data_IF_844780528118
#
_entry.id   IF_844780528118
#
_cell.length_a   1.000
_cell.length_b   1.000
_cell.length_c   1.000
_cell.angle_alpha   90.00
_cell.angle_beta   90.00
_cell.angle_gamma   90.00
#
_symmetry.space_group_name_H-M   'P 1'
#
loop_
_entity.id
_entity.type
_entity.pdbx_description
1 polymer ?
#
# COMPACT_ATOMS: atom_id res chain seq x y z
N UNK A 1 -12.53 -5.20 58.25
CA UNK A 1 -12.85 -4.94 56.62
C UNK A 1 -12.33 -4.12 55.66
N UNK A 2 -11.19 -4.62 55.23
CA UNK A 2 -10.43 -4.20 54.30
C UNK A 2 -11.30 -3.92 52.84
N UNK A 3 -11.35 -2.08 52.41
CA UNK A 3 -11.86 -1.95 51.64
C UNK A 3 -10.99 -2.02 50.23
N UNK A 4 -11.97 -3.19 49.17
CA UNK A 4 -11.40 -3.88 47.87
C UNK A 4 -11.46 -2.49 46.89
N UNK A 5 -10.06 -1.64 47.18
CA UNK A 5 -10.35 -0.95 45.45
C UNK A 5 -10.08 -1.36 44.69
N UNK A 6 -10.79 -0.94 43.80
CA UNK A 6 -10.50 -1.84 42.02
C UNK A 6 -9.02 -1.28 41.34
N UNK A 7 -7.93 -1.54 41.10
CA UNK A 7 -7.13 -1.47 40.60
C UNK A 7 -6.86 -0.86 39.18
N UNK A 8 -6.44 0.13 39.12
CA UNK A 8 -6.84 0.52 37.84
C UNK A 8 -6.04 -0.38 36.58
N UNK A 9 -7.30 -0.80 35.84
CA UNK A 9 -6.93 -1.84 34.72
C UNK A 9 -5.88 -0.64 33.78
N UNK A 10 -4.65 -0.98 33.65
CA UNK A 10 -3.96 -0.68 32.89
C UNK A 10 -4.16 -1.03 31.75
N UNK A 11 -4.25 0.54 30.81
CA UNK A 11 -4.93 0.27 29.41
C UNK A 11 -3.26 -0.18 28.62
N UNK A 12 -3.30 -1.32 28.37
CA UNK A 12 -2.25 -1.97 27.68
C UNK A 12 -1.91 -0.93 26.72
N UNK A 13 -0.32 -0.51 26.56
CA UNK A 13 0.20 0.70 25.34
C UNK A 13 -0.96 0.61 24.34
N UNK A 14 -1.28 1.96 24.51
CA UNK A 14 -1.45 2.77 23.31
C UNK A 14 -0.69 2.75 21.90
N UNK A 15 -0.92 2.25 21.04
CA UNK A 15 0.01 1.96 19.96
C UNK A 15 0.41 3.31 19.52
N UNK A 16 1.65 4.25 20.11
CA UNK A 16 1.98 5.31 19.42
C UNK A 16 2.77 5.38 18.71
N UNK A 17 1.71 5.74 17.03
CA UNK A 17 1.66 5.70 15.65
C UNK A 17 2.49 6.72 15.78
N UNK A 18 3.73 6.67 15.04
CA UNK A 18 4.89 7.47 14.96
C UNK A 18 5.10 8.80 14.09
N UNK A 19 3.56 8.48 13.11
CA UNK A 19 3.00 9.53 12.71
C UNK A 19 1.90 10.81 13.26
N UNK A 20 1.64 10.25 14.18
CA UNK A 20 0.58 11.59 15.26
C UNK A 20 1.58 12.71 14.88
N UNK A 21 2.29 12.96 15.17
CA UNK A 21 3.80 13.63 15.27
C UNK A 21 4.27 14.53 14.48
N UNK A 22 3.85 14.15 13.18
CA UNK A 22 4.27 14.77 12.01
C UNK A 22 3.75 16.51 11.51
N UNK A 23 4.57 17.48 12.50
CA UNK A 23 4.71 18.37 11.94
C UNK A 23 6.13 17.98 11.20
N UNK A 24 5.80 17.54 9.73
CA UNK A 24 6.25 17.39 9.35
C UNK A 24 7.72 18.21 8.93
N UNK A 25 8.95 17.48 9.20
CA UNK A 25 10.03 18.35 9.80
C UNK A 25 10.99 18.93 8.24
N UNK A 26 10.09 18.56 6.87
CA UNK A 26 10.45 19.24 5.77
C UNK A 26 9.05 19.30 5.48
N UNK A 27 8.00 20.63 5.19
CA UNK A 27 6.86 20.50 4.66
C UNK A 27 7.69 20.88 3.06
N UNK A 28 8.83 20.50 2.38
CA UNK A 28 9.67 20.47 0.99
C UNK A 28 8.27 19.29 0.46
N UNK A 29 7.49 19.60 -0.87
CA UNK A 29 7.29 19.07 -1.20
C UNK A 29 8.11 17.77 -1.71
N UNK A 30 7.77 16.60 -1.40
CA UNK A 30 8.35 15.28 -1.86
C UNK A 30 8.32 16.12 -3.16
N UNK A 31 9.85 15.81 -4.26
CA UNK A 31 10.03 16.82 -5.43
C UNK A 31 9.10 15.44 -6.32
N UNK A 32 8.86 14.22 -5.61
CA UNK A 32 8.01 13.04 -6.38
C UNK A 32 6.79 13.23 -6.20
N UNK A 33 6.49 13.95 -4.78
CA UNK A 33 4.77 14.22 -4.65
C UNK A 33 3.96 15.61 -5.00
N UNK A 34 4.84 15.92 -6.56
CA UNK A 34 4.45 16.92 -7.17
C UNK A 34 4.30 16.36 -8.94
N UNK A 35 4.56 15.13 -8.58
CA UNK A 35 3.90 14.20 -10.17
C UNK A 35 2.25 14.05 -10.78
N UNK A 36 2.17 15.30 -10.40
CA UNK A 36 0.72 15.81 -11.59
C UNK A 36 0.54 14.79 -12.65
N UNK A 37 1.59 14.20 -13.32
CA UNK A 37 1.25 12.96 -14.56
C UNK A 37 0.06 11.80 -14.00
N UNK A 38 0.55 11.29 -12.68
CA UNK A 38 -0.23 9.95 -12.33
C UNK A 38 -0.56 10.09 -11.12
N UNK A 39 -1.93 11.00 -11.07
CA UNK A 39 -2.72 11.43 -10.17
C UNK A 39 -2.93 10.16 -9.42
N UNK A 40 -3.12 10.50 -7.74
CA UNK A 40 -3.17 9.14 -6.28
C UNK A 40 -4.56 9.55 -5.43
N UNK A 41 -5.56 8.92 -6.05
CA UNK A 41 -6.63 8.54 -5.40
C UNK A 41 -7.39 7.91 -4.66
N UNK A 42 -8.07 8.25 -3.14
CA UNK A 42 -7.54 9.20 -2.69
C UNK A 42 -5.57 9.80 -2.36
N UNK A 43 -5.67 10.75 -2.36
CA UNK A 43 -4.16 11.68 -1.72
C UNK A 43 -4.23 10.84 -0.47
N UNK A 44 -3.17 9.74 -0.38
CA UNK A 44 -2.31 9.43 0.93
C UNK A 44 -1.54 9.96 1.39
N UNK A 45 -1.16 9.87 3.07
CA UNK A 45 -0.40 10.48 3.49
C UNK A 45 0.72 9.27 3.97
N UNK A 46 2.10 9.79 3.60
CA UNK A 46 3.39 8.75 4.00
C UNK A 46 3.93 10.06 3.67
N UNK A 47 5.61 9.47 4.08
CA UNK A 47 6.77 10.05 4.26
C UNK A 47 7.47 9.88 2.63
N UNK A 48 8.09 11.20 2.35
CA UNK A 48 8.66 11.12 0.93
C UNK A 48 9.42 9.98 0.48
N UNK A 49 10.10 8.97 1.24
CA UNK A 49 10.82 7.74 0.67
C UNK A 49 9.65 7.06 -0.11
N UNK A 50 8.67 7.02 0.65
CA UNK A 50 7.26 5.90 0.43
C UNK A 50 6.78 6.62 -1.46
N UNK A 51 6.39 7.68 -1.00
CA UNK A 51 5.90 8.46 -2.05
C UNK A 51 6.96 8.57 -3.30
N UNK A 52 8.19 8.91 -3.01
CA UNK A 52 9.16 8.11 -4.03
C UNK A 52 9.75 7.07 -4.59
N UNK A 53 9.38 6.03 -4.16
CA UNK A 53 9.30 4.32 -4.47
C UNK A 53 8.24 4.28 -5.58
N UNK A 54 6.82 4.53 -5.08
CA UNK A 54 5.24 4.54 -5.32
C UNK A 54 5.88 5.31 -6.96
N UNK A 55 5.91 6.33 -6.90
CA UNK A 55 6.19 7.92 -8.09
C UNK A 55 7.10 6.82 -9.13
N UNK A 56 8.45 6.06 -8.89
CA UNK A 56 9.14 5.02 -9.71
C UNK A 56 8.66 4.07 -10.36
N UNK A 57 7.84 3.56 -9.53
CA UNK A 57 7.12 2.49 -9.85
C UNK A 57 6.29 2.57 -10.74
N UNK A 58 5.03 3.75 -10.44
CA UNK A 58 4.01 3.85 -11.49
C UNK A 58 5.11 4.12 -13.11
N UNK A 59 5.98 5.23 -13.21
CA UNK A 59 6.48 6.15 -13.74
C UNK A 59 7.13 4.81 -14.86
N UNK A 60 7.56 4.18 -14.54
CA UNK A 60 8.27 3.20 -15.61
C UNK A 60 7.62 1.64 -15.47
N UNK A 61 7.95 0.84 -14.32
CA UNK A 61 7.66 -0.62 -14.63
C UNK A 61 6.34 -0.88 -14.90
N UNK A 62 5.04 -0.23 -13.85
CA UNK A 62 4.13 -0.25 -14.12
C UNK A 62 3.43 0.09 -15.22
N UNK A 63 3.83 1.73 -15.95
CA UNK A 63 3.59 2.13 -16.93
C UNK A 63 3.77 1.01 -17.93
N UNK A 64 4.89 0.39 -18.05
CA UNK A 64 5.72 -0.23 -19.81
C UNK A 64 5.35 -1.30 -19.85
N UNK A 65 4.49 -2.21 -18.64
CA UNK A 65 3.44 -3.14 -18.26
C UNK A 65 2.16 -3.00 -19.13
N UNK A 66 1.31 -1.45 -18.64
CA UNK A 66 0.19 -1.43 -18.62
C UNK A 66 0.06 -1.24 -20.34
N UNK A 67 1.13 -0.18 -20.96
CA UNK A 67 0.92 -0.22 -22.45
C UNK A 67 1.58 -1.43 -23.25
N UNK A 68 2.32 -2.52 -22.66
CA UNK A 68 2.68 -3.68 -23.10
C UNK A 68 1.56 -4.69 -23.08
N UNK A 69 0.72 -4.42 -22.19
CA UNK A 69 -0.44 -5.78 -22.12
C UNK A 69 -1.93 -5.26 -22.82
N UNK A 70 -2.01 -3.83 -22.35
CA UNK A 70 -3.01 -3.22 -22.45
C UNK A 70 -3.46 -2.59 -23.46
N UNK A 71 -2.31 -1.61 -24.30
CA UNK A 71 -1.72 -1.08 -25.79
C UNK A 71 -2.83 0.92 -24.93
N UNK A 72 -2.44 1.04 -23.52
CA UNK A 72 -2.88 2.34 -23.32
C UNK A 72 -2.07 2.89 -22.36
N UNK A 73 -2.78 4.24 -21.40
CA UNK A 73 -1.60 4.87 -20.62
C UNK A 73 -2.18 4.79 -19.03
N UNK A 74 -1.56 5.03 -18.45
CA UNK A 74 -2.49 5.42 -16.76
C UNK A 74 -2.67 6.63 -16.82
N UNK A 75 -3.70 6.86 -16.18
CA UNK A 75 -4.44 8.65 -16.00
C UNK A 75 -4.43 8.65 -14.77
N UNK A 76 -4.73 7.60 -14.29
CA UNK A 76 -4.87 7.85 -12.02
C UNK A 76 -4.42 6.49 -11.43
N UNK A 77 -4.15 6.29 -10.61
CA UNK A 77 -3.98 5.30 -9.42
C UNK A 77 -4.60 5.64 -8.48
N UNK A 78 -5.19 4.47 -8.40
CA UNK A 78 -6.39 4.23 -7.55
C UNK A 78 -5.94 3.55 -5.78
N UNK A 79 -5.98 3.90 -4.77
CA UNK A 79 -5.59 3.28 -3.53
C UNK A 79 -6.81 3.25 -2.50
N UNK A 80 -6.61 1.96 -1.81
CA UNK A 80 -7.71 1.98 -0.88
C UNK A 80 -7.55 1.98 0.71
N UNK A 81 -5.97 2.43 0.73
CA UNK A 81 -4.95 2.66 2.31
C UNK A 81 -3.62 3.19 2.20
N UNK A 82 -3.37 4.13 2.83
CA UNK A 82 -2.02 4.67 3.10
C UNK A 82 -1.84 4.94 4.28
N UNK A 83 -1.60 5.80 5.02
CA UNK A 83 -1.65 5.77 6.71
C UNK A 83 -3.02 5.34 7.17
N UNK A 84 -2.64 4.56 8.40
CA UNK A 84 -3.65 4.12 9.04
C UNK A 84 -2.72 3.44 10.02
N UNK A 85 -3.44 3.80 11.52
CA UNK A 85 -2.89 3.50 13.03
C UNK A 85 -3.63 2.28 13.46
N UNK A 86 -2.90 1.23 12.49
CA UNK A 86 -3.11 -0.16 13.26
C UNK A 86 -2.73 -1.42 13.22
N UNK A 87 -2.69 -2.58 14.66
CA UNK A 87 -2.40 -3.67 14.01
C UNK A 87 -2.44 -4.10 12.17
N UNK A 88 -1.18 -5.41 12.27
CA UNK A 88 -1.55 -6.05 10.69
C UNK A 88 -3.07 -6.31 10.63
N UNK A 89 -3.31 -6.49 9.63
CA UNK A 89 -4.90 -7.54 9.21
C UNK A 89 -5.87 -6.37 10.18
N UNK A 90 -5.71 -5.40 10.98
CA UNK A 90 -7.02 -5.19 11.79
C UNK A 90 -6.97 -5.81 13.23
N UNK A 91 -5.96 -6.70 13.45
CA UNK A 91 -5.84 -7.47 14.48
C UNK A 91 -5.54 -7.16 15.74
N UNK A 92 -6.70 -6.75 16.80
CA UNK A 92 -5.72 -6.58 18.31
C UNK A 92 -4.89 -7.26 18.61
N UNK A 93 -3.78 -6.30 19.33
CA UNK A 93 -2.24 -7.26 19.78
C UNK A 93 -1.30 -7.82 18.47
N UNK A 94 -1.99 -7.46 17.33
CA UNK A 94 -1.15 -7.87 15.97
C UNK A 94 0.64 -6.48 16.38
N UNK A 95 1.40 -7.23 16.01
CA UNK A 95 2.68 -6.42 15.56
C UNK A 95 1.92 -4.84 14.60
N UNK A 96 2.43 -3.87 14.64
CA UNK A 96 1.72 -2.38 13.55
C UNK A 96 2.56 -2.79 12.24
N UNK A 97 1.01 -2.85 11.69
CA UNK A 97 1.41 -2.51 10.36
C UNK A 97 1.97 -1.50 9.85
N UNK A 98 3.12 -2.02 8.85
CA UNK A 98 3.59 -0.43 7.70
C UNK A 98 2.50 0.71 7.64
N UNK A 99 1.17 0.59 7.39
CA UNK A 99 0.48 1.62 7.45
C UNK A 99 0.47 2.32 8.74
N UNK A 100 1.04 1.69 9.68
CA UNK A 100 0.89 2.57 10.71
C UNK A 100 2.16 3.71 10.87
N UNK A 101 2.85 3.20 10.01
CA UNK A 101 4.44 3.79 9.83
C UNK A 101 4.30 4.36 8.49
N UNK A 102 2.87 4.58 7.60
CA UNK A 102 3.42 5.63 6.74
C UNK A 102 3.81 4.58 5.22
N UNK A 103 4.48 3.61 5.82
CA UNK A 103 5.24 3.07 4.64
C UNK A 103 4.92 1.98 3.71
N UNK A 104 3.36 1.57 3.82
CA UNK A 104 2.76 0.99 2.70
C UNK A 104 1.89 1.71 2.29
N UNK A 105 1.56 1.81 1.16
CA UNK A 105 0.21 1.56 0.25
C UNK A 105 -0.58 0.59 0.02
N UNK A 106 -1.93 0.55 -0.27
CA UNK A 106 -2.64 -0.02 -0.63
C UNK A 106 -3.39 0.36 -2.27
N UNK A 107 -2.91 -0.23 -3.39
CA UNK A 107 -3.21 0.01 -4.64
C UNK A 107 -4.60 -0.98 -4.94
N UNK A 108 -5.61 -0.13 -5.19
CA UNK A 108 -6.88 -1.16 -5.89
C UNK A 108 -7.79 -1.08 -7.02
N UNK A 109 -6.54 -0.49 -7.67
CA UNK A 109 -6.52 -0.06 -9.42
C UNK A 109 -5.91 1.24 -10.10
N UNK A 110 -6.79 0.65 -10.93
CA UNK A 110 -6.21 2.47 -12.31
C UNK A 110 -7.06 3.06 -13.10
N UNK A 111 -7.73 4.26 -13.27
CA UNK A 111 -8.25 4.46 -14.31
C UNK A 111 -6.93 4.50 -15.61
N UNK A 112 -7.64 4.23 -17.05
CA UNK A 112 -7.00 4.14 -18.23
C UNK A 112 -6.82 5.49 -19.02
N UNK A 113 -6.52 5.97 -19.98
CA UNK A 113 -6.31 7.21 -20.52
C UNK A 113 -7.38 6.67 -21.35
N UNK A 114 -7.76 6.07 -22.00
CA UNK A 114 -8.98 5.42 -22.70
C UNK A 114 -10.93 5.76 -21.97
N UNK A 115 -10.29 5.97 -20.38
CA UNK A 115 -11.39 5.83 -19.93
C UNK A 115 -11.75 4.34 -19.26
N UNK A 116 -11.50 3.48 -19.41
CA UNK A 116 -11.34 2.19 -18.82
C UNK A 116 -10.83 2.29 -17.03
N UNK A 117 -12.19 1.61 -16.14
CA UNK A 117 -11.23 1.16 -14.80
C UNK A 117 -10.72 0.03 -14.89
N UNK A 118 -9.63 -0.10 -14.27
CA UNK A 118 -8.73 -1.32 -14.44
C UNK A 118 -8.81 -1.55 -12.79
N UNK A 119 -9.77 -2.44 -11.91
CA UNK A 119 -9.86 -3.06 -10.81
C UNK A 119 -8.97 -3.91 -10.15
N UNK A 120 -8.19 -3.83 -9.57
CA UNK A 120 -7.54 -4.98 -8.46
C UNK A 120 -8.88 -6.07 -8.52
N UNK A 121 -8.85 -7.17 -8.53
CA UNK A 121 -9.72 -8.04 -8.09
C UNK A 121 -9.03 -9.91 -7.57
N UNK A 122 -10.11 -10.16 -6.89
CA UNK A 122 -10.10 -11.80 -7.08
C UNK A 122 -9.31 -12.36 -7.71
N UNK A 123 -8.66 -13.70 -7.57
CA UNK A 123 -8.19 -14.28 -8.91
C UNK A 123 -10.21 -14.62 -9.46
N UNK A 124 -10.32 -14.98 -10.64
CA UNK A 124 -10.88 -15.99 -11.01
C UNK A 124 -10.63 -17.15 -10.97
N UNK A 125 -11.01 -18.36 -10.38
CA UNK A 125 -10.21 -19.44 -10.37
C UNK A 125 -10.82 -20.26 -11.65
N UNK A 126 -11.78 -19.88 -12.78
CA UNK A 126 -11.56 -20.07 -13.91
C UNK A 126 -11.05 -19.42 -15.15
N UNK A 127 -10.70 -18.02 -14.43
CA UNK A 127 -9.50 -17.50 -15.46
C UNK A 127 -7.87 -17.64 -15.23
N UNK A 128 -7.57 -18.29 -16.65
CA UNK A 128 -6.13 -18.59 -16.42
C UNK A 128 -5.28 -17.09 -16.68
N UNK A 129 -6.01 -16.33 -17.24
CA UNK A 129 -5.43 -14.93 -17.71
C UNK A 129 -5.11 -13.29 -16.85
N UNK A 130 -6.63 -13.37 -15.94
CA UNK A 130 -6.08 -11.96 -15.21
C UNK A 130 -5.04 -12.48 -14.15
N UNK A 131 -4.61 -13.58 -13.98
CA UNK A 131 -3.90 -14.25 -12.80
C UNK A 131 -2.05 -14.38 -13.50
N UNK A 132 -2.19 -13.80 -14.58
CA UNK A 132 -0.49 -13.23 -14.98
C UNK A 132 -0.69 -12.01 -14.87
N UNK A 133 -1.24 -11.55 -15.35
CA UNK A 133 -1.35 -9.89 -15.14
C UNK A 133 -0.84 -9.37 -13.56
N UNK A 134 -1.67 -10.22 -12.65
CA UNK A 134 -1.31 -9.55 -11.53
C UNK A 134 -0.32 -10.15 -10.77
N UNK A 135 -0.21 -11.13 -11.23
CA UNK A 135 1.55 -11.90 -10.85
C UNK A 135 2.44 -10.98 -11.25
N UNK A 136 2.46 -10.31 -12.87
CA UNK A 136 3.31 -9.41 -13.34
C UNK A 136 3.44 -7.82 -12.71
N UNK A 137 2.51 -7.76 -12.16
CA UNK A 137 2.63 -6.13 -11.29
C UNK A 137 3.22 -6.88 -10.11
N UNK A 138 2.74 -7.57 -9.35
CA UNK A 138 3.88 -8.29 -8.32
C UNK A 138 5.09 -8.13 -8.45
N UNK A 139 5.77 -8.96 -9.53
CA UNK A 139 6.66 -9.18 -9.94
C UNK A 139 7.58 -7.86 -10.18
N UNK A 140 7.05 -7.17 -10.94
CA UNK A 140 7.40 -5.88 -11.11
C UNK A 140 7.49 -4.71 -9.95
N UNK A 141 6.46 -4.88 -8.96
CA UNK A 141 6.66 -4.28 -7.31
C UNK A 141 7.88 -5.16 -6.65
N UNK A 142 8.25 -5.76 -6.62
CA UNK A 142 9.14 -6.69 -5.95
C UNK A 142 10.76 -6.68 -6.24
N UNK A 143 11.50 -5.67 -4.78
CA UNK A 143 12.85 -5.43 -4.79
C UNK A 143 12.29 -3.53 -4.70
N UNK A 144 11.99 -2.88 -5.86
CA UNK A 144 11.51 -2.01 -5.05
C UNK A 144 10.89 -1.65 -3.71
N UNK A 145 10.12 -2.55 -3.70
CA UNK A 145 8.95 -2.42 -2.56
C UNK A 145 9.70 -4.07 -1.74
N UNK A 146 9.72 -4.26 -0.31
CA UNK A 146 10.46 -5.43 0.62
C UNK A 146 9.50 -6.03 0.85
N UNK A 147 8.14 -5.56 0.70
CA UNK A 147 6.53 -6.44 0.81
C UNK A 147 5.76 -6.41 -0.37
N UNK A 148 5.18 -6.88 -1.09
CA UNK A 148 4.49 -7.43 -2.19
C UNK A 148 3.48 -8.49 -1.86
N UNK A 149 2.19 -7.85 -1.53
CA UNK A 149 1.19 -8.76 -1.37
C UNK A 149 0.02 -8.50 -2.70
N UNK A 150 -1.00 -9.38 -3.00
CA UNK A 150 -1.98 -9.51 -3.52
C UNK A 150 -2.93 -10.09 -3.81
N UNK A 151 -3.80 -10.44 -5.50
CA UNK A 151 -4.54 -11.49 -5.43
C UNK A 151 -4.01 -12.70 -5.78
N UNK A 152 -4.49 -13.83 -4.43
CA UNK A 152 -3.77 -15.31 -4.28
C UNK A 152 -2.52 -14.85 -3.31
N UNK A 153 -2.15 -14.06 -2.74
CA UNK A 153 -1.11 -13.82 -1.53
C UNK A 153 -1.87 -14.47 -0.26
N UNK A 154 -2.81 -13.99 0.09
CA UNK A 154 -3.64 -14.44 0.87
C UNK A 154 -5.03 -14.13 1.19
N UNK A 155 -6.50 -14.15 1.87
CA UNK A 155 -7.59 -13.39 1.64
C UNK A 155 -7.59 -11.77 2.36
N UNK A 156 -6.86 -11.45 2.77
CA UNK A 156 -6.47 -10.12 3.06
C UNK A 156 -6.49 -9.24 1.94
N UNK A 157 -5.64 -9.30 0.99
CA UNK A 157 -5.08 -8.95 -0.06
C UNK A 157 -5.97 -9.17 -2.07
N UNK A 158 -6.80 -9.95 -1.58
CA UNK A 158 -7.31 -10.52 -2.79
C UNK A 158 -7.66 -9.38 -3.91
N UNK A 159 -8.38 -7.98 -3.29
CA UNK A 159 -8.90 -7.11 -3.99
C UNK A 159 -7.72 -6.23 -4.07
N UNK A 160 -6.87 -5.79 -3.94
CA UNK A 160 -5.85 -4.74 -3.91
C UNK A 160 -4.41 -5.36 -3.61
N UNK A 161 -3.38 -4.75 -4.07
CA UNK A 161 -1.88 -4.96 -4.05
C UNK A 161 -1.74 -4.02 -2.93
N UNK A 162 -0.92 -4.57 -1.44
CA UNK A 162 0.00 -4.30 -0.48
C UNK A 162 1.13 -3.91 -0.44
N UNK A 163 1.96 -2.73 -1.09
CA UNK A 163 3.13 -2.48 -0.98
C UNK A 163 3.67 -2.30 0.90
N UNK A 164 4.79 -2.33 0.68
CA UNK A 164 5.28 -1.76 1.85
C UNK A 164 7.04 -1.37 1.63
N UNK A 165 7.21 -0.96 2.71
CA UNK A 165 9.20 -1.02 2.92
C UNK A 165 9.25 -1.13 4.42
N UNK A 166 8.71 -1.85 4.82
CA UNK A 166 9.28 -3.34 6.12
C UNK A 166 10.63 -3.40 5.96
N UNK A 167 11.28 -3.19 7.24
CA UNK A 167 13.06 -3.38 7.21
C UNK A 167 12.90 -5.28 6.98
N UNK A 168 13.79 -5.58 6.23
CA UNK A 168 13.90 -7.12 6.09
C UNK A 168 14.92 -7.51 5.21
N UNK A 169 15.79 -8.46 5.35
CA UNK A 169 17.09 -9.02 4.86
C UNK A 169 16.66 -9.54 3.34
N UNK A 170 15.54 -9.77 2.83
CA UNK A 170 14.77 -10.43 1.83
C UNK A 170 13.80 -9.88 1.16
N UNK A 171 13.34 -9.39 0.70
CA UNK A 171 11.87 -9.40 -0.16
C UNK A 171 11.29 -10.01 -0.46
N UNK A 172 9.59 -10.12 0.73
CA UNK A 172 8.46 -10.73 0.23
C UNK A 172 7.79 -10.37 -0.29
N UNK A 173 7.76 -11.13 -1.85
CA UNK A 173 6.91 -11.04 -2.46
C UNK A 173 5.78 -12.15 -2.71
N UNK A 174 4.72 -12.16 -2.55
CA UNK A 174 3.90 -13.69 -2.95
C UNK A 174 2.42 -13.53 -4.18
#
# INVERSE_FOLDING_TARGET
>A
MPRNSPRPVRFSALFQCPIRDLRVPDRRPCPAGADRRYPVEPRGDYPCTTALKLVRFVRKPLREEVRATMNTEIATLHVAASYDCRGRNRQAGAKLSEHGYGRAIDVRGLTLADGVAWAVSPRDPKDTSPAARFQRVRALACGPFTTVLGPGSDAYHDDHFHFDLAPRNSAYCR
#
